data_IF_375889069093
#
_entry.id   IF_375889069093
#
_cell.length_a   1.000
_cell.length_b   1.000
_cell.length_c   1.000
_cell.angle_alpha   90.00
_cell.angle_beta   90.00
_cell.angle_gamma   90.00
#
_symmetry.space_group_name_H-M   'P 1'
#
loop_
_entity.id
_entity.type
_entity.pdbx_description
1 polymer ?
#
# COMPACT_ATOMS: atom_id res chain seq x y z
N UNK A 1 26.24 -22.17 17.07
CA UNK A 1 25.97 -23.29 15.69
C UNK A 1 25.39 -24.06 15.93
N UNK A 2 25.83 -25.34 16.54
CA UNK A 2 24.97 -26.32 17.31
C UNK A 2 23.73 -26.01 17.90
N UNK A 3 23.72 -25.39 18.61
CA UNK A 3 21.90 -24.73 19.27
C UNK A 3 21.57 -24.15 18.47
N UNK A 4 21.75 -23.37 17.01
CA UNK A 4 20.96 -23.22 16.23
C UNK A 4 20.49 -24.63 15.00
N UNK A 5 21.29 -25.44 14.87
CA UNK A 5 20.95 -26.63 13.95
C UNK A 5 20.17 -27.14 14.87
N UNK A 6 20.03 -27.24 16.30
CA UNK A 6 19.37 -27.88 17.44
C UNK A 6 17.66 -27.41 17.48
N UNK A 7 17.76 -26.15 17.21
CA UNK A 7 16.22 -25.24 17.24
C UNK A 7 16.32 -25.50 15.75
N UNK A 8 17.00 -25.35 14.50
CA UNK A 8 16.28 -25.49 13.27
C UNK A 8 15.07 -26.85 12.73
N UNK A 9 16.30 -28.21 13.30
CA UNK A 9 15.42 -29.46 13.49
C UNK A 9 13.54 -29.48 13.93
N UNK A 10 13.85 -28.18 14.70
CA UNK A 10 12.47 -28.53 15.43
C UNK A 10 11.72 -27.38 15.51
N UNK A 11 11.91 -26.62 14.45
CA UNK A 11 10.64 -25.27 13.47
C UNK A 11 10.57 -26.14 12.00
N UNK A 12 9.38 -26.28 11.64
CA UNK A 12 9.20 -26.20 10.56
C UNK A 12 9.19 -25.21 9.50
N UNK A 13 10.98 -25.64 9.60
CA UNK A 13 11.69 -24.51 8.49
C UNK A 13 12.67 -25.41 7.58
N UNK A 14 12.54 -24.79 6.07
CA UNK A 14 13.16 -25.81 5.30
C UNK A 14 15.07 -25.43 4.71
N UNK A 15 15.32 -24.21 5.43
CA UNK A 15 16.55 -23.94 5.42
C UNK A 15 17.48 -23.16 6.45
N UNK A 16 18.33 -23.16 6.70
CA UNK A 16 19.27 -22.63 7.95
C UNK A 16 20.23 -21.96 7.48
N UNK A 17 20.74 -20.77 7.75
CA UNK A 17 21.35 -20.08 6.85
C UNK A 17 22.38 -19.18 8.01
N UNK A 18 23.57 -18.97 8.02
CA UNK A 18 24.15 -18.62 9.06
C UNK A 18 24.65 -17.59 8.75
N UNK A 19 24.61 -15.92 9.10
CA UNK A 19 25.12 -14.80 8.84
C UNK A 19 26.05 -14.35 9.97
N UNK A 20 27.40 -13.61 9.58
CA UNK A 20 28.55 -12.99 9.89
C UNK A 20 29.27 -12.13 9.67
N UNK A 21 29.43 -10.94 10.02
CA UNK A 21 29.62 -9.74 9.53
C UNK A 21 31.46 -9.76 9.48
N UNK A 22 31.63 -10.42 10.40
CA UNK A 22 33.32 -10.63 10.57
C UNK A 22 33.66 -11.76 9.88
N UNK A 23 32.97 -12.31 9.23
CA UNK A 23 33.06 -14.08 8.38
C UNK A 23 33.09 -15.02 9.58
N UNK A 24 33.52 -16.47 8.93
CA UNK A 24 33.65 -17.32 9.98
C UNK A 24 34.80 -18.03 9.65
N UNK A 25 35.70 -18.46 10.76
CA UNK A 25 36.89 -19.53 10.79
C UNK A 25 36.79 -20.45 9.97
N UNK A 26 37.71 -21.25 9.26
CA UNK A 26 37.94 -22.55 9.02
C UNK A 26 36.96 -23.29 9.00
N UNK A 27 37.09 -23.50 10.54
CA UNK A 27 36.64 -24.68 11.16
C UNK A 27 35.01 -24.46 11.43
N UNK A 28 34.78 -23.75 11.47
CA UNK A 28 33.19 -23.27 11.65
C UNK A 28 32.82 -23.10 10.53
N UNK A 29 33.11 -22.91 8.90
CA UNK A 29 32.62 -23.16 7.47
C UNK A 29 32.29 -24.67 7.34
N UNK A 30 33.45 -25.31 7.32
CA UNK A 30 33.64 -27.00 7.62
C UNK A 30 32.24 -27.42 8.50
N UNK A 31 32.27 -27.22 9.94
CA UNK A 31 31.42 -27.69 10.48
C UNK A 31 29.95 -27.40 10.02
N UNK A 32 29.53 -25.71 9.65
CA UNK A 32 28.37 -26.24 8.99
C UNK A 32 28.27 -26.43 7.83
N UNK A 33 28.87 -26.84 6.97
CA UNK A 33 28.66 -27.61 5.99
C UNK A 33 28.10 -28.65 6.06
N UNK A 34 28.87 -29.77 7.45
CA UNK A 34 28.76 -31.30 7.83
C UNK A 34 27.16 -31.22 8.59
N UNK A 35 26.60 -30.19 8.68
CA UNK A 35 25.37 -29.75 8.92
C UNK A 35 24.21 -29.17 8.09
N UNK A 36 24.74 -29.19 6.95
CA UNK A 36 23.81 -28.34 5.41
C UNK A 36 23.09 -27.02 6.25
N UNK A 37 24.15 -26.54 6.75
CA UNK A 37 24.12 -25.23 7.17
C UNK A 37 24.55 -23.92 5.86
N UNK A 38 24.12 -23.30 5.22
CA UNK A 38 24.77 -22.48 4.94
C UNK A 38 25.01 -21.00 5.48
N UNK A 39 26.48 -21.13 5.13
CA UNK A 39 27.17 -19.80 5.61
C UNK A 39 27.62 -18.47 4.79
N UNK A 40 27.08 -17.38 5.16
CA UNK A 40 26.95 -16.40 4.28
C UNK A 40 27.44 -14.77 5.03
N UNK A 41 28.96 -14.31 4.33
CA UNK A 41 29.82 -13.49 4.60
C UNK A 41 28.88 -12.00 4.06
N UNK A 42 28.36 -11.12 4.74
CA UNK A 42 27.95 -10.02 4.06
C UNK A 42 29.68 -8.63 3.61
N UNK A 43 29.47 -8.99 2.02
CA UNK A 43 30.79 -8.75 1.63
C UNK A 43 30.52 -6.88 1.67
N UNK A 44 31.34 -5.43 1.43
CA UNK A 44 30.96 -4.56 0.67
C UNK A 44 30.50 -4.84 -0.54
N UNK A 45 30.03 -3.75 -1.40
CA UNK A 45 29.72 -3.65 -2.62
C UNK A 45 31.52 -3.72 -3.42
N UNK A 46 31.60 -4.23 -4.08
CA UNK A 46 32.82 -3.80 -5.17
C UNK A 46 32.06 -2.72 -6.54
N UNK A 47 32.75 -1.56 -6.40
CA UNK A 47 32.53 -0.48 -7.35
C UNK A 47 32.40 -1.16 -8.99
N UNK A 48 31.08 -0.91 -9.47
CA UNK A 48 31.24 -1.37 -10.49
C UNK A 48 30.38 -2.41 -10.92
N UNK A 49 30.37 -3.38 -10.10
CA UNK A 49 29.85 -4.66 -10.09
C UNK A 49 27.83 -4.95 -10.16
N UNK A 50 27.56 -3.83 -9.03
CA UNK A 50 26.31 -3.48 -8.81
C UNK A 50 25.89 -1.88 -9.10
N UNK A 51 24.85 -1.38 -10.03
CA UNK A 51 24.95 -0.24 -9.91
C UNK A 51 23.86 -0.13 -10.99
N UNK A 52 23.16 -0.76 -11.73
CA UNK A 52 22.19 0.12 -13.20
C UNK A 52 21.37 0.36 -12.73
N UNK A 53 20.48 0.37 -11.39
CA UNK A 53 19.22 1.11 -11.13
C UNK A 53 18.91 0.86 -9.35
N UNK A 54 19.57 -0.14 -8.78
CA UNK A 54 18.56 0.23 -6.99
C UNK A 54 19.94 -0.15 -6.40
N UNK A 55 20.54 -1.13 -6.11
CA UNK A 55 21.38 -1.24 -5.45
C UNK A 55 22.94 -0.83 -5.19
N UNK A 56 23.07 0.22 -4.16
CA UNK A 56 24.56 0.37 -4.61
C UNK A 56 24.22 2.05 -4.93
N UNK A 57 23.11 2.73 -5.34
CA UNK A 57 22.47 3.77 -6.03
C UNK A 57 21.72 4.77 -5.07
N UNK A 58 20.72 3.80 -4.61
CA UNK A 58 19.69 4.60 -2.95
C UNK A 58 20.46 4.94 -1.75
N UNK A 59 20.31 5.65 -1.43
CA UNK A 59 21.19 6.49 -0.03
C UNK A 59 20.08 5.77 0.66
N UNK A 60 19.00 6.27 0.67
CA UNK A 60 17.87 6.20 1.52
C UNK A 60 16.13 5.30 0.87
N UNK A 61 15.46 5.20 1.67
CA UNK A 61 13.97 4.86 1.06
C UNK A 61 12.91 5.44 2.12
N UNK A 62 11.79 6.08 1.33
CA UNK A 62 11.04 7.18 2.46
C UNK A 62 9.72 6.07 1.86
N UNK A 63 9.51 5.59 3.02
CA UNK A 63 8.23 4.80 3.17
C UNK A 63 7.25 5.31 3.77
N UNK A 64 5.96 5.24 3.24
CA UNK A 64 4.57 6.23 3.76
C UNK A 64 3.65 5.46 4.26
N UNK A 65 3.06 5.99 4.90
CA UNK A 65 1.23 5.38 5.68
C UNK A 65 0.52 6.39 5.43
N UNK A 66 -0.82 6.21 4.90
CA UNK A 66 -1.53 6.95 4.72
C UNK A 66 -3.14 6.62 6.06
N UNK A 67 -3.88 7.55 6.88
CA UNK A 67 -4.81 7.06 7.14
C UNK A 67 -6.00 8.11 6.60
N UNK A 68 -6.82 8.05 5.85
CA UNK A 68 -7.34 8.57 5.27
C UNK A 68 -9.36 8.48 6.14
N UNK A 69 -9.53 9.29 6.77
CA UNK A 69 -10.90 9.03 7.84
C UNK A 69 -12.18 10.18 6.36
N UNK A 70 -13.03 8.91 6.16
CA UNK A 70 -14.12 9.70 5.55
C UNK A 70 -14.63 10.68 6.79
N UNK A 71 -15.22 12.27 6.19
CA UNK A 71 -15.68 12.91 6.62
C UNK A 71 -16.89 13.30 6.13
N UNK A 72 -16.88 13.96 5.45
CA UNK A 72 -17.54 14.63 4.06
C UNK A 72 -17.81 13.97 2.64
N UNK A 73 -19.36 13.77 2.30
CA UNK A 73 -19.75 12.95 0.56
C UNK A 73 -20.28 14.20 0.26
N UNK A 74 -20.11 14.52 -1.23
CA UNK A 74 -20.81 15.35 -1.46
C UNK A 74 -21.19 14.61 -3.16
N UNK A 75 -22.19 14.81 -3.60
CA UNK A 75 -22.80 14.32 -4.67
C UNK A 75 -23.28 15.13 -5.90
N UNK A 76 -22.92 15.23 -6.90
CA UNK A 76 -23.66 15.77 -8.11
C UNK A 76 -24.22 15.41 -8.64
N UNK A 77 -25.58 15.98 -8.32
CA UNK A 77 -26.91 15.19 -9.51
C UNK A 77 -27.56 16.01 -10.53
N UNK A 78 -27.56 15.24 -11.66
CA UNK A 78 -27.84 15.96 -13.13
C UNK A 78 -29.49 16.61 -12.91
N UNK A 79 -28.99 17.58 -13.90
CA UNK A 79 -30.41 18.76 -14.48
C UNK A 79 -31.65 17.43 -14.49
N UNK A 80 -33.24 18.21 -14.31
CA UNK A 80 -34.37 17.37 -14.57
C UNK A 80 -35.26 18.24 -15.24
N UNK A 81 -36.23 18.14 -15.62
CA UNK A 81 -37.21 18.95 -16.65
C UNK A 81 -37.34 19.61 -15.58
N UNK A 82 -37.58 19.81 -14.16
CA UNK A 82 -37.93 21.04 -13.29
C UNK A 82 -36.93 21.42 -12.23
N UNK A 83 -36.06 20.94 -12.48
CA UNK A 83 -35.13 21.07 -11.90
C UNK A 83 -33.36 21.31 -12.33
N UNK A 84 -32.90 22.39 -11.95
CA UNK A 84 -31.03 22.36 -12.19
C UNK A 84 -30.56 21.56 -11.59
N UNK A 85 -29.61 21.13 -12.24
CA UNK A 85 -28.34 20.41 -11.35
C UNK A 85 -28.14 20.45 -9.81
N UNK A 86 -27.84 19.81 -9.10
CA UNK A 86 -27.35 20.58 -7.67
C UNK A 86 -26.15 19.41 -6.97
N UNK A 87 -25.69 20.20 -5.92
CA UNK A 87 -24.88 19.28 -5.20
C UNK A 87 -25.33 19.03 -3.85
N UNK A 88 -25.38 17.89 -3.27
CA UNK A 88 -26.40 17.23 -2.02
C UNK A 88 -25.27 16.77 -1.27
N UNK A 89 -25.14 17.21 -0.35
CA UNK A 89 -24.47 16.37 0.83
C UNK A 89 -25.20 15.22 1.76
N UNK A 90 -25.56 13.83 1.28
CA UNK A 90 -25.92 13.20 2.32
C UNK A 90 -25.94 12.66 3.62
N UNK A 91 -26.65 12.43 4.08
CA UNK A 91 -25.86 11.76 5.50
C UNK A 91 -25.50 10.10 5.05
N UNK A 92 -24.63 9.90 5.80
CA UNK A 92 -23.72 8.34 5.23
C UNK A 92 -24.74 7.38 5.25
N UNK A 93 -26.04 7.10 5.66
CA UNK A 93 -27.35 6.15 5.81
C UNK A 93 -28.03 6.29 4.16
N UNK A 94 -28.02 7.34 4.25
CA UNK A 94 -28.93 7.79 2.88
C UNK A 94 -28.87 6.76 1.28
N UNK A 95 -29.87 5.76 1.34
CA UNK A 95 -30.22 4.79 0.49
C UNK A 95 -29.73 5.68 -1.04
N UNK A 96 -28.84 4.82 -2.19
CA UNK A 96 -28.72 5.42 -3.55
C UNK A 96 -29.08 3.90 -4.43
N UNK A 97 -29.73 4.44 -5.14
CA UNK A 97 -30.50 3.29 -6.47
C UNK A 97 -29.93 3.13 -7.43
N UNK A 98 -30.44 1.99 -8.47
CA UNK A 98 -30.12 1.94 -9.66
C UNK A 98 -31.59 2.57 -10.41
N UNK A 99 -30.95 2.59 -11.99
CA UNK A 99 -32.15 3.17 -12.62
C UNK A 99 -32.96 3.12 -12.50
N UNK A 100 -33.38 1.46 -12.59
CA UNK A 100 -35.34 0.42 -12.11
C UNK A 100 -35.66 0.98 -10.84
N UNK A 101 -34.53 1.97 -10.03
CA UNK A 101 -35.29 2.17 -8.56
C UNK A 101 -35.07 0.96 -7.65
N UNK A 102 -34.03 -0.21 -7.78
CA UNK A 102 -33.59 -0.99 -6.98
C UNK A 102 -33.17 -0.52 -5.98
N UNK A 103 -32.38 -0.86 -4.73
CA UNK A 103 -31.74 -0.55 -3.39
C UNK A 103 -30.19 -0.97 -4.09
N UNK A 104 -29.58 0.24 -4.33
CA UNK A 104 -27.93 0.06 -5.26
C UNK A 104 -27.12 -0.57 -3.40
N UNK A 105 -27.18 0.53 -2.80
CA UNK A 105 -25.98 0.96 -1.19
C UNK A 105 -26.71 1.80 -0.94
N UNK A 106 -25.82 2.38 0.65
CA UNK A 106 -25.74 3.34 1.18
C UNK A 106 -24.82 4.18 0.85
N UNK A 107 -24.71 5.68 0.66
CA UNK A 107 -23.64 6.52 0.53
C UNK A 107 -22.34 6.24 1.51
N UNK A 108 -22.56 5.49 2.73
CA UNK A 108 -21.44 5.32 3.49
C UNK A 108 -20.75 4.24 2.66
N UNK A 109 -21.43 2.67 2.32
CA UNK A 109 -20.52 1.78 1.80
C UNK A 109 -20.32 2.71 0.27
N UNK A 110 -20.51 3.47 -0.64
CA UNK A 110 -20.40 4.28 -1.63
C UNK A 110 -18.92 4.57 -1.45
N UNK A 111 -18.98 5.64 -0.38
CA UNK A 111 -17.79 6.02 0.06
C UNK A 111 -16.45 5.14 0.46
N UNK A 112 -16.62 4.13 1.11
CA UNK A 112 -15.46 2.75 1.34
C UNK A 112 -15.11 2.50 0.46
N UNK A 113 -16.05 1.90 -0.52
CA UNK A 113 -15.59 1.28 -1.55
C UNK A 113 -14.57 2.30 -2.98
N UNK A 114 -15.50 3.71 -2.47
CA UNK A 114 -13.97 4.34 -3.18
C UNK A 114 -12.67 4.82 -2.29
N UNK A 115 -12.99 4.33 -1.35
CA UNK A 115 -11.56 4.93 -0.39
C UNK A 115 -10.81 3.62 -0.57
N UNK A 116 -11.27 2.11 -0.75
CA UNK A 116 -10.82 0.86 -0.99
C UNK A 116 -10.28 1.08 -2.41
N UNK A 117 -10.53 1.85 -3.68
CA UNK A 117 -9.93 1.96 -4.74
C UNK A 117 -9.17 3.22 -5.23
N UNK A 118 -8.98 3.75 -3.73
CA UNK A 118 -8.19 5.12 -4.00
C UNK A 118 -6.82 4.45 -4.84
N UNK A 119 -5.96 4.85 -5.61
CA UNK A 119 -5.04 4.78 -6.33
C UNK A 119 -3.76 5.21 -5.55
N UNK A 120 -3.15 4.71 -4.99
CA UNK A 120 -2.13 4.81 -3.75
C UNK A 120 -0.96 5.49 -4.78
N UNK A 121 -0.63 5.35 -6.00
CA UNK A 121 0.54 5.15 -6.95
C UNK A 121 0.69 6.71 -7.44
N UNK A 122 -0.10 7.81 -7.12
CA UNK A 122 -0.10 8.97 -7.25
C UNK A 122 1.06 10.04 -6.80
N UNK A 123 1.13 11.38 -7.83
CA UNK A 123 1.79 11.97 -7.22
C UNK A 123 1.53 12.62 -6.22
N UNK A 124 0.41 13.29 -5.82
CA UNK A 124 -0.03 13.22 -4.36
C UNK A 124 0.60 12.28 -3.69
N UNK A 125 0.50 11.47 -3.60
CA UNK A 125 0.86 10.75 -2.41
C UNK A 125 2.58 10.57 -2.95
N UNK A 126 3.04 10.54 -3.88
CA UNK A 126 4.63 10.50 -4.05
C UNK A 126 4.91 11.76 -2.98
N UNK A 127 4.67 12.90 -3.26
CA UNK A 127 5.17 13.95 -2.58
C UNK A 127 4.47 14.33 -1.22
N UNK A 128 3.57 13.60 -1.08
CA UNK A 128 3.09 13.78 0.34
C UNK A 128 4.42 14.35 1.59
N UNK A 129 4.48 15.20 2.36
CA UNK A 129 5.81 15.32 3.17
C UNK A 129 5.34 14.87 4.90
N UNK A 130 4.04 14.54 5.06
CA UNK A 130 3.49 14.47 6.66
C UNK A 130 2.87 15.22 6.88
N UNK A 131 2.90 16.53 6.46
CA UNK A 131 2.18 18.00 7.03
C UNK A 131 0.61 17.94 6.57
N UNK A 132 -0.19 16.76 6.02
CA UNK A 132 -0.98 16.58 5.30
C UNK A 132 -2.09 16.74 5.81
N UNK A 133 -3.28 17.62 6.18
CA UNK A 133 -4.40 17.53 7.58
C UNK A 133 -5.82 17.04 7.10
N UNK A 134 -5.88 17.25 5.45
CA UNK A 134 -7.03 16.44 4.83
C UNK A 134 -7.24 15.66 3.77
N UNK A 135 -7.26 15.57 3.24
CA UNK A 135 -7.98 14.84 2.10
C UNK A 135 -9.42 15.00 1.27
N UNK A 136 -8.88 14.90 -0.29
CA UNK A 136 -10.01 15.32 -1.35
C UNK A 136 -9.81 14.24 -2.73
N UNK A 137 -11.01 13.29 -2.12
CA UNK A 137 -10.91 12.33 -3.34
C UNK A 137 -12.34 12.45 -4.20
N UNK A 138 -12.17 11.78 -5.66
CA UNK A 138 -13.26 12.35 -6.09
C UNK A 138 -13.24 11.34 -7.23
N UNK A 139 -14.37 11.27 -8.04
CA UNK A 139 -14.29 10.25 -9.29
C UNK A 139 -15.93 11.11 -9.94
N UNK A 140 -15.54 11.00 -11.41
CA UNK A 140 -16.72 11.49 -12.64
C UNK A 140 -16.56 10.10 -13.69
N UNK A 141 -17.27 9.62 -14.24
CA UNK A 141 -18.74 9.66 -13.17
C UNK A 141 -18.80 8.53 -12.27
N UNK A 142 -19.66 9.00 -11.71
CA UNK A 142 -19.93 8.69 -10.13
C UNK A 142 -20.63 7.00 -10.53
N UNK A 143 -19.93 5.98 -10.49
CA UNK A 143 -20.62 4.36 -10.84
C UNK A 143 -20.27 3.71 -9.79
N UNK A 144 -20.57 2.83 -9.45
CA UNK A 144 -20.62 1.12 -8.94
C UNK A 144 -20.08 0.64 -9.64
N UNK A 145 -19.22 -0.23 -9.17
CA UNK A 145 -19.17 -2.10 -9.74
C UNK A 145 -20.35 -3.13 -9.42
N UNK A 146 -20.77 -3.15 -10.67
CA UNK A 146 -22.17 -4.53 -9.82
C UNK A 146 -21.28 -5.91 -9.86
N UNK A 147 -21.72 -6.68 -8.67
CA UNK A 147 -20.62 -7.67 -8.40
C UNK A 147 -20.68 -8.55 -8.98
N UNK A 148 -22.42 -9.28 -10.38
CA UNK A 148 -22.48 -10.27 -10.84
C UNK A 148 -21.43 -9.96 -12.06
N UNK A 149 -21.81 -9.19 -12.73
CA UNK A 149 -21.44 -8.36 -13.92
C UNK A 149 -19.78 -8.00 -13.76
N UNK A 150 -19.39 -7.19 -12.80
CA UNK A 150 -18.22 -6.85 -12.37
C UNK A 150 -18.22 -5.33 -13.92
N UNK A 151 -19.63 -4.59 -14.34
CA UNK A 151 -19.78 -3.41 -15.24
C UNK A 151 -20.09 -2.70 -14.16
N UNK A 152 -19.68 -1.24 -14.81
CA UNK A 152 -19.44 0.00 -14.14
C UNK A 152 -21.10 0.22 -14.36
N UNK A 153 -21.72 0.49 -13.11
CA UNK A 153 -23.14 1.06 -13.10
C UNK A 153 -23.38 2.56 -12.48
N UNK A 154 -24.69 2.94 -13.45
CA UNK A 154 -25.34 4.53 -12.86
C UNK A 154 -25.32 4.49 -11.32
N UNK A 155 -25.23 5.12 -10.66
CA UNK A 155 -26.33 5.86 -9.26
C UNK A 155 -27.42 6.75 -9.05
N UNK A 156 -28.35 6.81 -8.84
CA UNK A 156 -28.98 7.61 -8.33
C UNK A 156 -29.63 7.86 -7.10
N UNK A 157 -30.32 9.26 -7.00
CA UNK A 157 -31.05 9.47 -5.87
C UNK A 157 -31.96 9.82 -5.90
N UNK A 158 -32.61 9.06 -4.64
CA UNK A 158 -34.28 9.14 -4.57
C UNK A 158 -34.48 10.45 -4.06
N UNK A 159 -35.68 11.22 -4.76
CA UNK A 159 -36.18 12.37 -3.89
C UNK A 159 -37.28 12.96 -4.29
N UNK A 160 -37.96 13.18 -3.37
CA UNK A 160 -39.29 12.78 -2.74
C UNK A 160 -40.42 14.57 -2.80
N UNK A 161 -39.10 15.57 -3.27
CA UNK A 161 -40.08 17.06 -3.62
C UNK A 161 -39.52 17.54 -4.79
N UNK A 162 -40.26 18.20 -5.17
CA UNK A 162 -41.68 18.75 -5.46
C UNK A 162 -42.76 17.50 -5.88
N UNK A 163 -42.63 16.69 -6.62
CA UNK A 163 -43.78 16.06 -7.65
C UNK A 163 -43.84 14.61 -7.27
N UNK A 164 -43.39 13.96 -5.91
CA UNK A 164 -43.81 12.66 -5.51
C UNK A 164 -41.58 11.38 -5.34
N UNK A 165 -41.77 10.56 -5.33
CA UNK A 165 -40.84 10.03 -5.91
C UNK A 165 -39.89 9.35 -7.24
N UNK A 166 -38.90 9.95 -7.44
CA UNK A 166 -38.28 9.67 -8.72
C UNK A 166 -36.75 10.18 -8.35
N UNK A 167 -36.48 9.70 -9.62
CA UNK A 167 -34.87 8.89 -9.47
C UNK A 167 -34.07 10.31 -9.97
N UNK A 168 -32.67 10.56 -9.64
CA UNK A 168 -31.77 11.60 -10.66
C UNK A 168 -30.30 10.43 -10.33
N UNK A 169 -29.78 10.81 -11.70
CA UNK A 169 -28.35 10.35 -12.06
C UNK A 169 -27.53 11.20 -10.92
N UNK A 170 -26.61 10.60 -10.15
CA UNK A 170 -25.49 11.04 -9.22
C UNK A 170 -24.29 11.19 -10.38
N UNK A 171 -23.54 12.36 -11.12
CA UNK A 171 -22.96 12.67 -11.81
C UNK A 171 -21.36 12.30 -11.19
N UNK A 172 -21.09 13.20 -10.05
CA UNK A 172 -19.88 12.89 -9.54
C UNK A 172 -20.12 12.84 -7.97
N UNK A 173 -19.02 12.29 -7.29
CA UNK A 173 -18.81 12.01 -5.73
C UNK A 173 -17.59 12.64 -5.49
N UNK A 174 -17.53 13.41 -4.73
CA UNK A 174 -16.36 13.70 -3.92
C UNK A 174 -16.16 13.51 -2.65
N UNK A 175 -15.38 13.11 -1.88
CA UNK A 175 -15.20 12.48 -0.55
C UNK A 175 -14.15 13.58 0.14
N UNK A 176 -14.57 14.02 1.66
CA UNK A 176 -13.88 15.04 1.77
C UNK A 176 -13.41 14.56 3.48
N UNK A 177 -12.19 14.47 4.33
CA UNK A 177 -12.15 14.44 5.47
C UNK A 177 -10.19 14.70 6.13
N UNK A 178 -10.62 14.24 7.45
CA UNK A 178 -9.33 13.99 7.52
C UNK A 178 -8.19 13.23 7.58
N UNK A 179 -7.04 13.71 7.21
CA UNK A 179 -5.84 12.55 6.82
C UNK A 179 -4.72 12.78 7.58
N UNK A 180 -4.29 11.23 8.28
CA UNK A 180 -2.84 11.64 8.85
C UNK A 180 -2.00 10.45 7.95
N UNK A 181 -0.58 11.38 7.42
CA UNK A 181 0.39 11.33 6.91
C UNK A 181 1.76 10.39 7.24
N UNK A 182 2.29 9.47 7.68
CA UNK A 182 3.31 9.46 8.32
C UNK A 182 4.39 9.16 7.64
N UNK A 183 5.81 9.42 7.68
CA UNK A 183 6.69 9.60 6.95
C UNK A 183 7.81 8.97 7.34
N UNK A 184 8.47 7.89 7.05
CA UNK A 184 10.05 6.98 7.31
C UNK A 184 11.00 7.45 6.62
N UNK A 185 11.72 7.86 6.63
CA UNK A 185 13.29 8.15 5.85
C UNK A 185 14.19 7.05 6.08
N UNK A 186 14.17 5.61 5.73
CA UNK A 186 14.98 4.64 5.71
C UNK A 186 16.65 4.43 5.05
N UNK A 187 17.36 4.94 5.92
CA UNK A 187 18.21 5.02 5.49
C UNK A 187 19.01 3.82 5.24
N UNK A 188 20.02 3.35 4.26
CA UNK A 188 19.78 2.33 3.71
C UNK A 188 21.53 2.14 3.52
N UNK A 189 22.01 0.41 3.98
CA UNK A 189 23.36 0.26 3.95
C UNK A 189 23.60 -1.12 3.30
N UNK A 190 24.42 -1.01 1.75
CA UNK A 190 24.59 -1.67 0.83
C UNK A 190 25.70 -2.49 1.25
N UNK A 191 25.55 -3.81 1.14
CA UNK A 191 25.93 -5.51 0.92
C UNK A 191 26.07 -5.97 -0.37
N UNK A 192 27.15 -7.13 -0.29
CA UNK A 192 26.94 -8.29 -1.24
C UNK A 192 26.43 -9.72 -0.50
N UNK A 193 25.80 -10.34 -0.76
CA UNK A 193 25.64 -11.49 -0.42
C UNK A 193 25.64 -12.74 -1.39
N UNK A 194 26.83 -13.34 -1.63
CA UNK A 194 26.79 -14.92 -2.67
C UNK A 194 26.47 -14.11 -4.02
N UNK A 195 27.03 -12.78 -4.43
CA UNK A 195 26.59 -12.57 -5.59
C UNK A 195 25.51 -11.76 -6.01
N UNK A 196 24.52 -11.48 -5.01
CA UNK A 196 23.54 -10.72 -5.14
C UNK A 196 23.78 -9.27 -4.69
N UNK A 197 23.55 -8.21 -4.88
CA UNK A 197 23.57 -7.19 -3.75
C UNK A 197 22.34 -6.97 -3.81
N UNK A 198 22.18 -6.15 -2.00
CA UNK A 198 21.18 -5.93 -1.57
C UNK A 198 21.76 -4.35 -0.79
N UNK A 199 20.34 -3.55 -0.56
CA UNK A 199 20.30 -2.63 0.38
C UNK A 199 19.17 -2.93 1.43
N UNK A 200 19.83 -2.57 2.65
CA UNK A 200 18.79 -3.03 3.91
C UNK A 200 18.90 -1.97 4.67
N UNK A 201 17.70 -1.64 5.71
CA UNK A 201 17.74 -0.30 6.57
C UNK A 201 16.31 -0.42 7.15
N UNK A 202 16.33 0.05 8.58
CA UNK A 202 15.10 0.10 9.56
C UNK A 202 15.10 1.61 9.91
N UNK A 203 13.32 1.60 10.18
CA UNK A 203 13.17 2.68 10.76
C UNK A 203 11.83 2.36 11.41
N UNK A 204 11.14 3.83 12.35
CA UNK A 204 10.06 3.78 12.54
C UNK A 204 9.25 4.22 11.27
N UNK A 205 8.06 3.33 11.25
CA UNK A 205 6.35 4.12 10.69
C UNK A 205 5.83 4.46 11.81
N UNK A 206 5.41 5.34 12.45
CA UNK A 206 4.67 5.83 13.34
C UNK A 206 5.19 4.99 14.62
N UNK A 207 4.49 4.04 14.87
CA UNK A 207 4.47 3.39 16.24
C UNK A 207 5.34 1.70 16.19
N UNK A 208 5.48 1.50 14.62
CA UNK A 208 5.74 0.10 13.76
C UNK A 208 7.03 0.27 13.48
N UNK A 209 7.95 -0.72 14.20
CA UNK A 209 9.56 -0.70 13.49
C UNK A 209 9.16 -1.28 11.96
N UNK A 210 9.65 -0.75 11.33
CA UNK A 210 9.99 -1.63 9.20
C UNK A 210 11.51 -2.06 9.36
N UNK A 211 11.75 -3.02 8.37
CA UNK A 211 13.35 -3.63 8.08
C UNK A 211 12.72 -3.38 6.57
N UNK A 212 13.16 -2.63 5.91
CA UNK A 212 13.43 -3.10 4.08
C UNK A 212 14.79 -3.50 3.71
N UNK A 213 14.28 -4.22 2.51
CA UNK A 213 15.41 -4.90 2.13
C UNK A 213 15.01 -4.72 0.45
N UNK A 214 16.11 -4.43 -0.19
CA UNK A 214 16.32 -4.42 -1.79
C UNK A 214 17.19 -4.80 -2.32
N UNK A 215 17.13 -5.87 -3.36
CA UNK A 215 17.81 -6.88 -3.72
C UNK A 215 18.28 -6.74 -5.29
N UNK A 216 19.22 -7.03 -6.00
CA UNK A 216 19.45 -7.24 -7.40
C UNK A 216 20.56 -8.10 -7.78
N UNK A 217 20.42 -8.89 -8.50
CA UNK A 217 20.75 -9.82 -9.15
C UNK A 217 22.23 -9.58 -9.98
N UNK A 218 22.69 -10.48 -10.40
CA UNK A 218 23.84 -10.14 -11.73
C UNK A 218 23.09 -10.57 -12.40
N UNK A 219 21.80 -10.39 -13.10
CA UNK A 219 20.84 -10.35 -14.50
C UNK A 219 20.47 -9.55 -14.45
N UNK A 220 20.48 -8.55 -13.04
CA UNK A 220 19.39 -6.99 -12.82
C UNK A 220 18.25 -7.00 -12.30
N UNK A 221 17.66 -8.58 -12.09
CA UNK A 221 16.39 -8.85 -11.59
C UNK A 221 16.43 -8.23 -10.02
N UNK A 222 15.66 -7.39 -9.80
CA UNK A 222 15.00 -6.44 -8.90
C UNK A 222 14.19 -6.74 -7.74
N UNK A 223 14.11 -6.37 -6.64
CA UNK A 223 12.77 -6.98 -5.80
C UNK A 223 13.29 -6.22 -4.71
N UNK A 224 11.90 -5.41 -4.13
CA UNK A 224 12.23 -4.75 -2.88
C UNK A 224 11.17 -5.57 -1.58
N UNK A 225 11.64 -5.89 -0.68
CA UNK A 225 10.25 -6.32 0.80
C UNK A 225 10.87 -5.53 1.61
N UNK A 226 9.56 -5.03 2.63
CA UNK A 226 9.20 -4.35 3.71
C UNK A 226 8.74 -5.28 4.69
N UNK A 227 8.94 -5.33 5.73
CA UNK A 227 8.79 -6.32 7.06
C UNK A 227 8.49 -4.82 8.00
N UNK A 228 6.99 -5.38 8.53
CA UNK A 228 6.77 -4.62 9.52
C UNK A 228 6.66 -5.13 11.30
N UNK A 229 7.13 -4.50 11.80
CA UNK A 229 7.05 -5.30 13.46
C UNK A 229 5.57 -5.37 13.53
N UNK A 230 5.33 -5.92 15.17
CA UNK A 230 4.11 -5.99 15.91
C UNK A 230 4.12 -4.58 16.31
N UNK A 231 2.40 -4.43 16.40
CA UNK A 231 2.63 -2.88 17.32
C UNK A 231 2.88 -2.85 18.79
#
# INVERSE_FOLDING_TARGET
MEEMHSKHLRLPTNVLVLVSSSGFTRSAIEKARQFGIATAVPGEIEPGRFGTEVVGKLDAIWMKSFTLTVGKVRLWVEESADRPAEIVVPFLDTSLFFEDGDFAMSAQDLAQGFMSSVDLENDAMRDALGDEEFFTIGRDPATAIEPESGEAVDLYLKKEEPTGNYLRKITRIEITGPAEVTVAEIPLTHRELNGTGYSAGAAKLGDRAVLVVATETPSGETSLTARFGAP
#
